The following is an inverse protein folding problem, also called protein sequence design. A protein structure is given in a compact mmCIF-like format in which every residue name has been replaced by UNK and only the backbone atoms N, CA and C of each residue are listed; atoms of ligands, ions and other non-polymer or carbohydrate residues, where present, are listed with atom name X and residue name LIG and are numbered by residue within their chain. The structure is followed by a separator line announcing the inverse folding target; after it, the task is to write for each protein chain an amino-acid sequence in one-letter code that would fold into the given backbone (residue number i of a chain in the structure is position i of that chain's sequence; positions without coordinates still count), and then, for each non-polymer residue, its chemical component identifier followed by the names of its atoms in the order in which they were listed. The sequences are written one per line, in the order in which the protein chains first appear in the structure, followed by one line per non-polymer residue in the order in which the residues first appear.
data_IF_604725839369
#
_entry.id   IF_604725839369
#
_cell.length_a   1.000
_cell.length_b   1.000
_cell.length_c   1.000
_cell.angle_alpha   90.00
_cell.angle_beta   90.00
_cell.angle_gamma   90.00
#
_symmetry.space_group_name_H-M   'P 1'
#
loop_
_entity.id
_entity.type
_entity.pdbx_description
1 polymer ?
#
# COMPACT_ATOMS: atom_id res chain seq x y z
N UNK A 1 -18.01 17.35 -12.55
CA UNK A 1 -16.79 17.85 -13.46
C UNK A 1 -16.70 18.85 -12.49
N UNK A 2 -15.66 18.17 -11.44
CA UNK A 2 -14.48 19.89 -10.56
C UNK A 2 -13.74 20.34 -12.06
N UNK A 3 -14.16 20.80 -13.05
CA UNK A 3 -13.14 22.07 -14.12
C UNK A 3 -12.20 22.84 -13.13
N UNK A 4 -10.98 22.98 -13.46
CA UNK A 4 -10.04 23.75 -12.75
C UNK A 4 -10.53 24.99 -13.01
N UNK A 5 -11.48 25.59 -12.76
CA UNK A 5 -11.88 27.43 -13.14
C UNK A 5 -10.89 28.23 -12.14
N UNK A 6 -9.73 28.37 -12.84
CA UNK A 6 -9.12 29.65 -11.92
C UNK A 6 -8.45 29.31 -10.59
N UNK A 7 -7.51 28.88 -10.37
CA UNK A 7 -6.16 29.47 -9.66
C UNK A 7 -6.85 29.11 -7.58
N UNK A 8 -7.60 27.72 -7.77
CA UNK A 8 -6.47 27.51 -6.07
C UNK A 8 -5.17 27.55 -6.62
N UNK A 9 -4.90 28.27 -5.47
CA UNK A 9 -3.24 28.85 -5.41
C UNK A 9 -2.17 27.90 -5.91
N UNK A 10 -1.25 27.74 -6.33
CA UNK A 10 -0.48 26.94 -7.60
C UNK A 10 0.32 25.79 -6.54
N UNK A 11 -0.27 24.65 -6.31
CA UNK A 11 1.20 23.61 -5.25
C UNK A 11 2.23 24.32 -5.02
N UNK A 12 2.53 24.81 -3.78
CA UNK A 12 3.83 25.15 -3.65
C UNK A 12 5.00 24.11 -3.34
N UNK A 13 6.01 24.34 -3.76
CA UNK A 13 7.28 23.38 -3.99
C UNK A 13 7.33 22.94 -2.50
N UNK A 14 7.67 21.73 -2.06
CA UNK A 14 7.83 21.13 -0.26
C UNK A 14 9.20 22.24 -0.67
N UNK A 15 9.19 23.20 0.68
CA UNK A 15 10.69 23.50 0.98
C UNK A 15 11.74 22.17 1.53
N UNK A 16 12.72 21.94 0.88
CA UNK A 16 13.77 21.31 0.72
C UNK A 16 14.76 20.67 -0.64
N UNK A 17 14.07 20.98 -1.64
CA UNK A 17 15.02 20.78 -2.90
C UNK A 17 14.78 21.27 -4.15
N UNK A 18 15.72 21.26 -5.25
CA UNK A 18 15.09 21.91 -6.44
C UNK A 18 14.63 20.64 -7.06
N UNK A 19 13.05 21.40 -7.15
CA UNK A 19 12.16 20.16 -8.30
C UNK A 19 12.90 20.15 -9.65
N UNK A 20 13.65 19.40 -10.11
CA UNK A 20 14.38 18.84 -11.48
C UNK A 20 13.22 19.25 -12.21
N UNK A 21 13.36 21.07 -13.73
CA UNK A 21 12.81 21.16 -14.85
C UNK A 21 13.05 19.46 -15.43
N UNK A 22 11.99 19.28 -16.32
CA UNK A 22 12.52 18.39 -17.05
C UNK A 22 11.70 18.49 -18.22
N UNK A 23 12.21 18.93 -19.56
CA UNK A 23 11.28 18.52 -20.48
C UNK A 23 11.75 16.85 -21.16
N UNK A 24 10.00 15.91 -21.38
CA UNK A 24 10.80 14.97 -21.67
C UNK A 24 10.43 14.79 -23.26
N UNK A 25 11.63 14.39 -23.75
CA UNK A 25 11.53 14.91 -25.17
C UNK A 25 10.72 13.85 -26.31
N UNK A 26 10.27 13.02 -25.89
CA UNK A 26 9.19 12.03 -26.85
C UNK A 26 8.08 12.34 -26.62
N UNK A 27 7.38 13.14 -25.51
CA UNK A 27 5.85 13.01 -25.45
C UNK A 27 5.70 15.09 -25.04
N UNK A 28 4.15 14.87 -26.21
CA UNK A 28 3.68 15.75 -26.93
C UNK A 28 2.66 16.47 -26.06
N UNK A 29 1.76 17.21 -26.04
CA UNK A 29 0.59 17.84 -25.37
C UNK A 29 -0.16 17.71 -26.44
N UNK A 30 -1.72 16.34 -25.96
CA UNK A 30 -2.41 16.49 -26.95
C UNK A 30 -2.87 17.66 -27.28
N UNK A 31 -3.55 17.87 -28.48
CA UNK A 31 -4.21 18.88 -29.19
C UNK A 31 -5.99 19.07 -28.35
N UNK A 32 -6.13 20.65 -27.58
CA UNK A 32 -6.92 20.81 -27.36
C UNK A 32 -7.04 20.97 -25.93
N UNK A 33 -5.67 19.86 -24.84
CA UNK A 33 -5.73 20.00 -23.55
C UNK A 33 -5.43 20.94 -22.96
N UNK A 34 -6.01 21.54 -22.24
CA UNK A 34 -5.38 22.62 -21.39
C UNK A 34 -4.87 22.32 -19.99
N UNK A 35 -3.51 22.79 -20.06
CA UNK A 35 -2.70 22.25 -18.84
C UNK A 35 -2.65 23.87 -18.11
N UNK A 36 -2.68 23.84 -16.80
CA UNK A 36 -2.89 25.03 -15.50
C UNK A 36 -1.41 24.76 -15.01
N UNK A 37 -0.61 25.74 -14.69
CA UNK A 37 0.38 25.82 -13.71
C UNK A 37 0.14 25.05 -12.51
N UNK A 38 0.94 24.13 -12.45
CA UNK A 38 0.50 23.35 -10.91
C UNK A 38 0.09 22.18 -11.22
N UNK A 39 -1.10 21.90 -12.03
CA UNK A 39 -1.43 20.52 -12.69
C UNK A 39 -0.56 19.63 -12.59
N UNK A 40 -1.18 18.06 -12.19
CA UNK A 40 -0.37 17.43 -12.40
C UNK A 40 -0.50 16.45 -14.20
N UNK A 41 0.21 16.51 -14.43
CA UNK A 41 0.47 15.99 -16.12
C UNK A 41 0.53 13.95 -16.09
N UNK A 42 -0.15 13.28 -16.78
CA UNK A 42 -0.22 12.03 -17.15
C UNK A 42 0.14 11.52 -18.58
N UNK A 43 0.92 10.45 -18.42
CA UNK A 43 0.98 10.16 -19.49
C UNK A 43 -0.04 9.02 -19.80
N UNK A 44 -0.88 8.98 -20.88
CA UNK A 44 -1.47 8.13 -21.11
C UNK A 44 -1.11 7.18 -22.28
N UNK A 45 -0.81 5.64 -21.73
CA UNK A 45 -0.20 4.84 -22.72
C UNK A 45 -0.45 4.60 -23.92
N UNK A 46 -1.88 4.42 -24.20
CA UNK A 46 -2.77 4.43 -25.22
C UNK A 46 -2.15 5.14 -26.38
N UNK A 47 -2.01 6.40 -26.02
CA UNK A 47 -1.55 7.17 -27.24
C UNK A 47 -0.35 7.47 -27.09
N UNK A 48 0.51 7.59 -26.33
CA UNK A 48 2.16 8.35 -25.87
C UNK A 48 1.44 10.05 -25.72
N UNK A 49 0.23 10.52 -25.62
CA UNK A 49 0.35 11.67 -25.38
C UNK A 49 0.47 12.19 -23.53
N UNK A 50 0.72 13.57 -23.86
CA UNK A 50 0.66 13.99 -22.07
C UNK A 50 -1.04 14.50 -22.05
N UNK A 51 -1.32 13.87 -20.71
CA UNK A 51 -2.93 14.49 -20.39
C UNK A 51 -2.85 14.84 -19.04
N UNK A 52 -4.02 15.40 -18.64
CA UNK A 52 -4.43 16.24 -17.34
C UNK A 52 -5.42 14.67 -16.74
N UNK A 53 -5.25 14.61 -15.66
CA UNK A 53 -6.24 13.74 -14.98
C UNK A 53 -7.46 14.51 -14.83
N UNK A 54 -8.76 14.57 -14.99
CA UNK A 54 -10.07 14.75 -14.87
C UNK A 54 -10.30 14.50 -13.35
N UNK A 55 -9.71 13.32 -12.57
CA UNK A 55 -10.25 12.50 -11.71
C UNK A 55 -10.98 11.20 -11.89
N UNK A 56 -12.43 11.22 -13.03
CA UNK A 56 -13.51 10.84 -12.90
C UNK A 56 -13.46 10.37 -13.95
N UNK A 57 -12.45 9.93 -14.96
CA UNK A 57 -11.93 9.20 -16.78
C UNK A 57 -12.16 8.09 -16.42
N UNK A 58 -11.75 7.92 -15.27
CA UNK A 58 -11.82 6.04 -15.17
C UNK A 58 -10.33 5.77 -15.71
N UNK A 59 -9.01 6.27 -15.59
CA UNK A 59 -8.20 6.05 -16.31
C UNK A 59 -7.02 5.57 -15.28
N UNK A 60 -7.34 4.28 -15.38
CA UNK A 60 -6.23 3.92 -13.83
C UNK A 60 -4.99 3.12 -14.36
N UNK A 61 -4.84 3.74 -15.51
CA UNK A 61 -3.36 3.17 -16.23
C UNK A 61 -2.48 4.39 -16.75
N UNK A 62 -3.11 5.55 -16.57
CA UNK A 62 -1.99 6.84 -16.87
C UNK A 62 -1.19 6.68 -15.25
N UNK A 63 0.14 7.11 -15.91
CA UNK A 63 1.42 7.54 -15.84
C UNK A 63 1.65 8.85 -15.14
N UNK A 64 1.73 9.25 -13.92
CA UNK A 64 2.20 10.33 -13.12
C UNK A 64 3.49 11.10 -13.78
N UNK A 65 3.68 12.08 -14.46
CA UNK A 65 5.39 12.16 -15.17
C UNK A 65 5.90 13.12 -14.46
N UNK A 66 4.95 14.22 -13.53
CA UNK A 66 5.25 15.56 -12.91
C UNK A 66 4.55 16.75 -12.54
N UNK A 67 4.78 17.65 -13.03
CA UNK A 67 3.85 18.54 -12.57
C UNK A 67 3.79 19.63 -13.41
N UNK A 68 2.59 20.19 -14.37
CA UNK A 68 3.02 21.51 -14.98
C UNK A 68 3.70 23.20 -14.54
N UNK A 69 4.51 23.39 -15.34
CA UNK A 69 5.16 24.10 -14.98
C UNK A 69 4.62 26.16 -15.31
N UNK A 70 4.02 26.22 -16.17
CA UNK A 70 3.13 26.71 -17.71
C UNK A 70 1.57 26.24 -17.80
N UNK A 71 1.08 27.61 -17.88
CA UNK A 71 -0.02 27.26 -18.49
C UNK A 71 -0.10 27.01 -20.06
N UNK A 72 -0.67 26.09 -20.18
CA UNK A 72 0.02 25.94 -22.34
C UNK A 72 -1.45 24.85 -22.56
N UNK A 73 -2.02 25.49 -23.99
CA UNK A 73 -2.90 25.01 -24.44
C UNK A 73 -2.21 24.02 -25.40
N UNK A 74 -2.64 22.39 -25.27
CA UNK A 74 -1.70 21.55 -26.65
C UNK A 74 -2.69 22.14 -28.07
N UNK A 75 -1.37 21.53 -28.80
CA UNK A 75 -1.76 21.51 -29.98
C UNK A 75 -1.11 20.17 -30.97
N UNK A 76 -1.06 19.25 -30.26
CA UNK A 76 -0.41 17.67 -30.32
C UNK A 76 0.99 17.99 -30.81
N UNK A 77 2.09 19.50 -31.09
CA UNK A 77 3.38 19.11 -30.98
C UNK A 77 4.01 20.04 -29.72
N UNK A 78 3.37 21.10 -29.01
CA UNK A 78 3.93 21.11 -28.03
C UNK A 78 4.25 20.32 -27.17
N UNK A 79 5.75 20.57 -26.06
CA UNK A 79 5.95 19.66 -25.39
C UNK A 79 6.24 20.59 -23.53
N UNK A 80 5.70 20.43 -22.81
CA UNK A 80 5.22 20.67 -21.46
C UNK A 80 6.53 20.48 -20.46
N UNK A 81 7.00 22.04 -20.26
CA UNK A 81 7.75 21.74 -19.27
C UNK A 81 7.17 21.11 -17.47
N UNK A 82 7.93 20.15 -17.06
CA UNK A 82 7.12 19.53 -16.00
C UNK A 82 8.68 19.52 -14.85
N UNK A 83 8.18 19.84 -13.78
CA UNK A 83 8.64 19.68 -12.02
C UNK A 83 8.58 18.29 -12.18
N UNK A 84 9.61 17.68 -11.48
CA UNK A 84 9.41 16.32 -11.17
C UNK A 84 9.97 16.02 -9.80
N UNK A 85 9.55 15.33 -8.44
CA UNK A 85 9.91 15.32 -6.98
C UNK A 85 9.11 15.51 -6.19
N UNK A 86 9.04 16.33 -5.00
CA UNK A 86 7.88 16.25 -4.02
C UNK A 86 7.41 17.95 -4.11
N UNK A 87 6.03 17.61 -4.68
CA UNK A 87 5.07 18.59 -4.40
C UNK A 87 3.79 18.02 -3.49
N UNK A 88 3.28 19.62 -2.98
CA UNK A 88 1.79 19.54 -2.09
C UNK A 88 0.90 19.43 -3.01
N UNK A 89 0.30 18.22 -2.12
CA UNK A 89 -1.51 17.74 -2.87
C UNK A 89 -2.53 18.32 -2.44
N UNK A 90 -3.57 18.49 -2.73
CA UNK A 90 -4.94 18.56 -1.22
C UNK A 90 -4.67 16.99 -1.30
N UNK A 91 -5.75 17.39 0.02
CA UNK A 91 -5.76 16.11 0.06
C UNK A 91 -7.07 15.48 0.47
N UNK A 92 -7.88 14.75 0.03
CA UNK A 92 -8.99 13.69 -0.25
C UNK A 92 -9.60 13.91 1.08
N UNK A 93 -10.70 14.75 0.85
CA UNK A 93 -11.76 14.55 2.09
C UNK A 93 -12.71 13.40 2.39
N UNK A 94 -13.14 12.64 1.74
CA UNK A 94 -13.65 11.29 1.50
C UNK A 94 -13.43 10.52 2.38
N UNK A 95 -14.22 10.05 3.13
CA UNK A 95 -13.97 8.84 4.09
C UNK A 95 -13.27 7.55 3.56
N UNK A 96 -11.98 7.11 3.86
CA UNK A 96 -11.55 5.89 3.85
C UNK A 96 -10.35 6.19 3.01
N UNK A 97 -10.37 7.80 2.02
CA UNK A 97 -9.16 8.16 0.75
C UNK A 97 -8.43 8.77 1.58
N UNK A 98 -8.64 9.48 2.64
CA UNK A 98 -7.82 10.73 3.52
C UNK A 98 -6.30 9.62 3.59
N UNK A 99 -5.49 10.68 3.24
CA UNK A 99 -4.10 10.55 3.81
C UNK A 99 -3.65 11.52 5.12
N UNK A 100 -3.32 9.79 6.00
CA UNK A 100 -2.97 10.06 7.39
C UNK A 100 -1.48 10.65 7.94
N UNK A 101 -1.42 11.42 8.28
CA UNK A 101 -0.03 11.68 8.68
C UNK A 101 0.65 10.56 8.99
N UNK A 102 0.15 9.83 9.89
CA UNK A 102 1.16 8.55 10.40
C UNK A 102 1.74 7.34 9.04
N UNK A 103 0.77 7.44 8.09
CA UNK A 103 1.50 7.11 7.00
C UNK A 103 2.71 6.90 6.27
N UNK A 104 3.53 5.86 6.31
CA UNK A 104 4.89 5.68 6.26
C UNK A 104 4.89 6.59 4.56
N UNK A 105 6.24 7.18 4.74
CA UNK A 105 7.36 7.71 3.75
C UNK A 105 7.65 6.55 2.61
N UNK A 106 7.28 7.07 1.46
CA UNK A 106 7.62 5.86 0.36
C UNK A 106 5.80 4.94 0.01
N UNK A 107 4.90 5.23 0.37
CA UNK A 107 3.15 4.26 0.27
C UNK A 107 3.43 5.14 -0.81
N UNK A 108 2.26 4.25 -1.69
CA UNK A 108 1.85 4.83 -3.28
C UNK A 108 0.46 5.84 -2.99
N UNK A 109 0.10 6.50 -3.29
CA UNK A 109 -0.74 7.13 -3.74
C UNK A 109 -1.60 7.59 -4.89
N UNK A 110 -2.52 8.03 -4.98
CA UNK A 110 -3.26 7.96 -6.22
C UNK A 110 -3.79 8.89 -6.30
N UNK A 111 -4.52 9.68 -7.85
CA UNK A 111 -4.77 10.62 -8.26
C UNK A 111 -6.33 10.56 -8.30
N UNK A 112 -7.04 11.28 -7.46
CA UNK A 112 -8.60 11.55 -7.67
C UNK A 112 -8.71 12.55 -8.45
N UNK A 113 -7.43 13.66 -9.01
CA UNK A 113 -7.83 15.06 -9.70
C UNK A 113 -6.52 15.39 -10.05
N UNK A 114 -6.47 16.01 -10.60
CA UNK A 114 -5.24 16.99 -10.91
C UNK A 114 -4.27 17.52 -9.80
N UNK A 115 -5.08 17.68 -8.57
CA UNK A 115 -4.27 18.56 -7.62
C UNK A 115 -4.72 17.60 -6.57
N UNK A 116 -5.53 16.56 -6.32
CA UNK A 116 -6.43 16.13 -5.02
C UNK A 116 -5.50 14.58 -4.89
N UNK A 117 -4.60 14.10 -4.04
CA UNK A 117 -4.03 13.02 -3.61
C UNK A 117 -5.39 12.32 -2.66
N UNK A 118 -5.34 11.08 -2.57
CA UNK A 118 -5.87 9.75 -2.32
C UNK A 118 -5.11 8.58 -2.04
N UNK A 119 -5.31 8.03 -0.49
CA UNK A 119 -4.68 7.11 -0.12
C UNK A 119 -5.26 5.60 -0.76
N UNK A 120 -6.20 5.70 -1.44
CA UNK A 120 -7.03 4.42 -2.32
C UNK A 120 -6.78 5.12 -3.81
N UNK A 121 -6.92 4.13 -5.07
CA UNK A 121 -7.54 3.95 -5.96
C UNK A 121 -9.10 4.19 -6.67
N UNK A 122 -9.52 4.39 -6.09
CA UNK A 122 -10.96 4.91 -6.21
C UNK A 122 -11.52 3.13 -6.29
N UNK A 123 -11.80 2.86 -6.16
CA UNK A 123 -12.21 0.99 -6.84
C UNK A 123 -11.69 0.96 -8.17
N UNK A 124 -10.32 1.24 -8.39
CA UNK A 124 -9.50 0.85 -9.67
C UNK A 124 -10.12 2.07 -10.54
N UNK A 125 -10.47 3.23 -9.86
CA UNK A 125 -10.68 4.90 -11.44
C UNK A 125 -9.34 5.60 -11.39
N UNK A 126 -8.72 5.59 -10.06
CA UNK A 126 -7.81 6.12 -10.32
C UNK A 126 -6.27 6.02 -10.41
N UNK A 127 -5.55 6.72 -10.96
CA UNK A 127 -4.06 6.33 -11.60
C UNK A 127 -3.42 6.49 -10.45
N UNK A 128 -2.03 5.90 -10.17
CA UNK A 128 -1.05 6.13 -9.35
C UNK A 128 -0.47 7.49 -9.69
N UNK A 129 -0.40 8.32 -8.88
CA UNK A 129 0.05 9.97 -8.44
C UNK A 129 1.92 9.44 -8.29
N UNK A 130 2.08 9.04 -7.21
CA UNK A 130 3.29 8.64 -6.70
C UNK A 130 3.47 8.09 -5.49
N UNK A 131 4.17 8.37 -5.04
CA UNK A 131 4.74 8.17 -3.26
C UNK A 131 4.80 9.24 -2.63
N UNK A 132 4.08 8.35 -0.88
CA UNK A 132 4.10 9.55 -0.23
C UNK A 132 5.11 9.93 0.38
N UNK A 133 5.61 11.82 0.77
CA UNK A 133 7.01 11.61 0.77
C UNK A 133 7.10 12.60 2.41
N UNK A 134 5.97 12.95 3.17
CA UNK A 134 5.22 13.77 4.48
C UNK A 134 3.92 14.16 4.25
N UNK A 135 4.12 15.07 5.20
CA UNK A 135 3.18 16.07 5.25
C UNK A 135 3.56 17.24 5.11
N UNK A 136 3.36 18.35 5.13
CA UNK A 136 3.84 19.96 5.48
C UNK A 136 3.32 20.06 7.22
N UNK A 137 4.82 21.12 7.12
CA UNK A 137 4.81 21.34 8.63
C UNK A 137 3.85 22.66 9.13
N UNK A 138 3.01 22.74 7.90
CA UNK A 138 1.57 24.27 8.71
C UNK A 138 0.89 23.99 9.20
N UNK A 139 -0.08 24.28 9.33
CA UNK A 139 -1.43 23.86 9.79
C UNK A 139 -2.30 23.24 9.04
N UNK A 140 -1.97 23.50 7.95
CA UNK A 140 -2.97 22.80 6.89
C UNK A 140 -2.79 20.95 6.39
N UNK A 141 -1.81 20.87 7.09
CA UNK A 141 -1.30 19.62 6.81
C UNK A 141 -1.58 18.88 5.72
N UNK A 142 -1.02 19.33 4.81
CA UNK A 142 -0.86 18.86 3.15
C UNK A 142 -0.45 17.55 3.15
N UNK A 143 -0.58 16.54 2.41
CA UNK A 143 -0.17 15.44 1.83
C UNK A 143 1.18 16.28 0.95
N UNK A 144 2.46 15.77 0.96
CA UNK A 144 3.42 15.81 0.33
C UNK A 144 4.27 14.60 -0.45
N UNK A 145 3.66 14.61 -2.27
CA UNK A 145 3.69 13.55 -3.02
C UNK A 145 4.83 13.24 -3.96
N UNK A 146 5.68 12.93 -3.78
CA UNK A 146 7.07 12.58 -4.94
C UNK A 146 6.00 11.90 -6.24
N UNK A 147 6.25 13.20 -7.01
CA UNK A 147 5.64 12.88 -8.52
C UNK A 147 6.84 12.93 -9.64
N UNK A 148 6.79 11.75 -10.55
CA UNK A 148 7.46 11.93 -11.48
C UNK A 148 8.89 10.53 -11.17
N UNK A 149 9.54 10.73 -12.14
CA UNK A 149 10.96 10.04 -11.98
C UNK A 149 10.83 9.40 -11.36
N UNK A 150 12.01 8.10 -10.72
CA UNK A 150 12.27 6.99 -9.96
C UNK A 150 11.97 7.87 -8.34
N UNK A 151 11.14 7.13 -7.16
CA UNK A 151 11.14 7.81 -6.18
C UNK A 151 11.96 6.44 -5.24
N UNK A 152 13.15 7.54 -4.89
CA UNK A 152 13.88 6.75 -4.23
C UNK A 152 13.90 6.10 -3.29
N UNK A 153 12.73 6.25 -2.48
CA UNK A 153 12.21 5.75 -1.05
C UNK A 153 11.13 5.12 -1.20
N UNK A 154 10.24 4.68 -2.41
CA UNK A 154 9.03 3.77 -2.50
C UNK A 154 8.90 3.00 -2.04
N UNK A 155 8.25 2.20 -1.10
CA UNK A 155 8.12 1.16 -0.71
C UNK A 155 7.79 -0.26 -1.99
N UNK A 156 7.88 -1.43 -1.83
CA UNK A 156 7.48 -1.95 -3.23
C UNK A 156 6.69 -3.16 -2.16
N UNK A 157 7.42 -3.67 -1.36
CA UNK A 157 7.27 -4.53 -0.21
C UNK A 157 7.16 -4.43 1.02
N UNK A 158 6.65 -5.08 1.84
CA UNK A 158 6.38 -5.05 3.36
C UNK A 158 6.98 -6.61 3.71
N UNK A 159 7.91 -7.19 4.06
CA UNK A 159 7.98 -8.53 5.20
C UNK A 159 7.40 -8.43 6.58
N UNK A 160 6.81 -9.27 6.95
CA UNK A 160 6.15 -9.20 8.30
C UNK A 160 6.70 -10.48 8.84
N UNK A 161 7.52 -10.29 9.67
CA UNK A 161 7.98 -11.63 10.27
C UNK A 161 7.68 -11.85 11.57
N UNK A 162 7.10 -12.88 11.82
CA UNK A 162 6.82 -13.72 12.92
C UNK A 162 7.48 -14.71 13.68
N UNK A 163 7.69 -14.73 15.09
CA UNK A 163 8.31 -15.33 15.55
C UNK A 163 7.61 -15.80 16.62
N UNK A 164 7.33 -16.91 17.34
CA UNK A 164 6.43 -17.32 18.06
C UNK A 164 7.42 -18.45 18.60
N UNK A 165 7.92 -18.44 20.19
CA UNK A 165 7.77 -19.68 21.22
C UNK A 165 6.56 -20.20 21.76
N UNK A 166 6.62 -21.75 22.53
CA UNK A 166 5.39 -22.07 23.34
C UNK A 166 5.31 -21.13 24.71
N UNK A 167 7.13 -20.18 25.23
CA UNK A 167 6.80 -19.43 26.19
C UNK A 167 5.65 -18.09 25.83
N UNK A 168 5.05 -18.10 25.09
CA UNK A 168 4.57 -16.86 24.32
C UNK A 168 2.97 -17.18 24.58
N UNK A 169 2.74 -18.22 24.46
CA UNK A 169 1.38 -18.65 24.92
C UNK A 169 1.05 -18.74 26.19
N UNK A 170 0.15 -18.14 26.42
CA UNK A 170 -0.29 -17.85 28.14
C UNK A 170 -1.66 -18.01 27.99
N UNK A 171 -2.35 -17.72 26.96
CA UNK A 171 -4.27 -18.46 27.18
C UNK A 171 -4.64 -19.64 27.73
N UNK A 172 -5.45 -19.61 28.79
CA UNK A 172 -5.91 -20.64 29.10
C UNK A 172 -7.51 -21.04 28.75
N UNK A 173 -6.71 -21.11 27.41
CA UNK A 173 -7.88 -21.69 26.01
C UNK A 173 -7.18 -22.30 25.10
N UNK A 174 -7.95 -23.16 23.98
CA UNK A 174 -7.89 -23.69 23.04
C UNK A 174 -6.87 -22.72 22.15
N UNK A 175 -7.73 -21.82 22.08
CA UNK A 175 -6.69 -20.84 20.93
C UNK A 175 -6.10 -19.24 21.33
N UNK A 176 -5.31 -19.06 20.62
CA UNK A 176 -4.53 -17.77 21.22
C UNK A 176 -4.08 -16.79 20.38
N UNK A 177 -4.63 -15.41 19.81
CA UNK A 177 -4.01 -14.96 18.82
C UNK A 177 -3.10 -14.17 19.04
N UNK A 178 -1.96 -13.86 18.46
CA UNK A 178 -1.55 -12.52 17.46
C UNK A 178 -0.96 -11.71 17.38
N UNK A 179 -1.13 -10.08 17.27
CA UNK A 179 -1.18 -9.14 16.42
C UNK A 179 0.71 -8.88 15.50
N UNK A 180 0.26 -9.37 14.43
CA UNK A 180 1.30 -9.28 13.67
C UNK A 180 2.10 -7.90 12.84
N UNK A 181 0.80 -7.14 12.57
CA UNK A 181 1.05 -5.92 11.87
C UNK A 181 -0.60 -5.19 11.97
N UNK A 182 -0.66 -4.12 11.97
CA UNK A 182 -1.53 -3.03 11.37
C UNK A 182 -1.26 -2.28 10.54
N UNK A 183 -2.11 -2.52 9.43
CA UNK A 183 -2.08 -1.78 7.98
C UNK A 183 -2.26 -0.17 7.92
N UNK A 184 -0.57 0.90 7.55
CA UNK A 184 -0.83 1.93 8.19
C UNK A 184 -1.91 2.61 6.33
N UNK A 185 -1.83 1.73 5.63
CA UNK A 185 -2.85 2.07 4.69
C UNK A 185 -3.16 0.58 3.38
N UNK A 186 -3.62 0.91 2.35
CA UNK A 186 -4.14 -0.39 1.44
C UNK A 186 -3.11 -1.01 1.46
N UNK A 187 -2.88 -2.44 1.37
CA UNK A 187 -2.06 -3.52 1.14
C UNK A 187 -2.93 -4.71 0.71
N UNK A 188 -1.80 -5.43 -0.81
CA UNK A 188 -2.19 -6.79 -1.11
C UNK A 188 -1.45 -7.94 -0.77
N UNK A 189 -1.84 -8.72 -0.19
CA UNK A 189 -1.05 -9.89 0.25
C UNK A 189 -0.73 -10.73 -0.98
N UNK A 190 0.79 -10.42 -1.07
CA UNK A 190 1.96 -11.01 -2.25
C UNK A 190 1.96 -12.52 -2.28
N UNK A 191 1.43 -13.17 -1.17
CA UNK A 191 1.67 -14.88 -1.46
C UNK A 191 1.94 -15.44 0.32
N UNK A 192 1.52 -16.83 -0.09
CA UNK A 192 1.35 -18.26 1.13
C UNK A 192 2.72 -17.47 2.66
N UNK A 193 2.49 -17.59 3.20
CA UNK A 193 3.14 -17.08 4.47
C UNK A 193 4.08 -18.57 4.38
N UNK A 194 5.65 -18.64 4.88
CA UNK A 194 6.13 -19.71 4.53
C UNK A 194 5.90 -19.81 6.50
N UNK A 195 6.05 -21.29 6.59
CA UNK A 195 6.26 -21.48 8.17
C UNK A 195 7.32 -22.56 8.66
N UNK A 196 8.30 -22.40 9.70
CA UNK A 196 9.38 -22.90 9.55
C UNK A 196 9.45 -23.40 10.66
N UNK A 197 9.24 -24.39 11.73
CA UNK A 197 9.51 -24.74 13.07
C UNK A 197 10.69 -24.95 13.32
N UNK A 198 11.30 -24.24 14.28
CA UNK A 198 12.92 -24.24 14.76
C UNK A 198 12.78 -25.24 15.94
N UNK A 199 11.73 -25.70 16.64
CA UNK A 199 11.27 -26.75 17.44
C UNK A 199 10.15 -27.17 17.43
N UNK A 200 10.25 -28.67 17.60
CA UNK A 200 9.01 -29.23 17.53
C UNK A 200 8.19 -28.93 18.52
N UNK A 201 6.74 -28.33 18.36
CA UNK A 201 5.83 -28.61 19.21
C UNK A 201 5.27 -29.61 19.72
N UNK A 202 5.54 -29.68 21.14
CA UNK A 202 5.31 -30.58 22.03
C UNK A 202 4.10 -30.26 23.38
N UNK A 203 3.58 -31.49 23.72
CA UNK A 203 2.79 -30.86 25.00
C UNK A 203 1.76 -32.63 25.57
N UNK A 204 2.17 -32.42 26.82
CA UNK A 204 1.89 -33.79 27.88
C UNK A 204 0.31 -34.23 27.55
N UNK A 205 -1.08 -33.28 27.10
CA UNK A 205 -2.42 -33.39 27.03
C UNK A 205 -3.09 -32.94 25.38
N UNK A 206 -1.73 -31.88 24.99
CA UNK A 206 -1.96 -31.66 23.68
C UNK A 206 -1.46 -32.52 22.56
N UNK A 207 -2.71 -32.55 21.96
CA UNK A 207 -3.20 -33.90 20.84
C UNK A 207 -2.75 -33.03 19.32
N UNK A 208 -2.87 -32.04 19.07
CA UNK A 208 -2.89 -31.52 18.05
C UNK A 208 -2.35 -29.89 17.69
N UNK A 209 -1.73 -29.29 17.22
CA UNK A 209 -1.53 -27.97 16.87
C UNK A 209 -1.72 -27.12 15.48
N UNK A 210 -2.16 -26.27 15.37
CA UNK A 210 -2.50 -25.35 13.99
C UNK A 210 -1.99 -23.86 14.16
N UNK A 211 -1.47 -23.69 12.91
CA UNK A 211 -0.76 -21.99 12.91
C UNK A 211 -1.89 -21.54 11.54
N UNK A 212 -2.99 -20.48 12.00
CA UNK A 212 -3.65 -19.78 10.91
C UNK A 212 -2.86 -18.23 10.77
N UNK A 213 -3.18 -17.54 9.57
CA UNK A 213 -2.73 -15.91 9.97
C UNK A 213 -4.51 -15.54 8.95
N UNK A 214 -4.59 -14.38 9.37
CA UNK A 214 -5.46 -14.00 9.00
C UNK A 214 -6.07 -12.38 9.13
N UNK A 215 -6.70 -11.82 8.85
CA UNK A 215 -7.27 -10.26 9.47
C UNK A 215 -8.76 -10.36 9.83
N UNK A 216 -8.63 -9.48 10.61
CA UNK A 216 -9.25 -9.16 11.89
C UNK A 216 -10.06 -9.69 12.67
N UNK A 217 -11.56 -10.56 12.29
CA UNK A 217 -12.58 -11.34 12.64
C UNK A 217 -12.36 -13.22 12.02
N UNK A 218 -11.27 -12.91 11.00
CA UNK A 218 -11.31 -13.97 9.71
C UNK A 218 -9.64 -14.57 9.69
N UNK A 219 -9.46 -15.56 10.94
CA UNK A 219 -7.87 -15.94 11.48
C UNK A 219 -6.80 -16.93 10.71
N UNK A 220 -7.94 -16.95 9.17
CA UNK A 220 -7.11 -17.96 8.42
C UNK A 220 -7.47 -17.53 7.01
N UNK A 221 -8.02 -16.13 6.96
CA UNK A 221 -8.28 -15.45 5.66
C UNK A 221 -7.35 -15.17 4.80
N UNK A 222 -5.67 -14.97 5.24
CA UNK A 222 -4.83 -14.89 4.65
C UNK A 222 -4.27 -16.14 4.10
N UNK A 223 -3.93 -16.98 5.41
CA UNK A 223 -3.00 -18.27 5.04
C UNK A 223 -4.21 -19.68 5.95
N UNK A 224 -4.58 -20.31 5.49
CA UNK A 224 -5.13 -21.47 6.17
C UNK A 224 -4.52 -22.31 7.30
N UNK A 225 -4.91 -23.21 8.07
CA UNK A 225 -4.60 -23.70 9.25
C UNK A 225 -3.69 -24.69 8.78
N UNK A 226 -1.93 -24.41 8.97
CA UNK A 226 -0.93 -25.33 8.85
C UNK A 226 -0.98 -26.04 10.31
N UNK A 227 -0.66 -27.34 9.94
CA UNK A 227 0.12 -28.17 11.00
C UNK A 227 1.09 -27.72 11.49
N UNK A 228 1.53 -27.86 12.87
CA UNK A 228 2.44 -27.58 13.28
C UNK A 228 3.34 -28.50 14.59
N UNK A 229 2.00 -29.48 14.85
CA UNK A 229 2.71 -30.24 16.32
C UNK A 229 3.16 -31.71 15.32
N UNK A 230 2.77 -32.32 14.24
CA UNK A 230 3.42 -33.67 13.73
C UNK A 230 4.41 -32.94 13.11
N UNK A 231 5.22 -33.79 12.81
CA UNK A 231 6.30 -34.29 11.47
C UNK A 231 7.20 -32.75 11.42
N UNK A 232 7.24 -31.38 12.22
CA UNK A 232 7.80 -30.61 12.51
C UNK A 232 9.11 -30.38 12.70
N UNK A 233 9.82 -30.79 12.02
CA UNK A 233 11.47 -30.64 11.48
C UNK A 233 11.89 -29.99 10.38
N UNK A 234 12.70 -28.60 10.39
CA UNK A 234 13.08 -28.15 9.54
C UNK A 234 13.10 -27.46 8.12
N UNK A 235 12.23 -28.51 7.22
CA UNK A 235 11.78 -28.41 6.28
C UNK A 235 10.24 -27.16 5.95
N UNK A 236 10.73 -25.86 5.56
CA UNK A 236 9.28 -24.89 5.25
C UNK A 236 8.24 -25.44 5.01
N UNK A 237 7.40 -25.32 6.13
CA UNK A 237 5.59 -25.53 5.07
C UNK A 237 5.41 -24.11 4.51
N UNK A 238 4.92 -24.52 3.69
CA UNK A 238 3.96 -23.34 2.48
C UNK A 238 2.48 -23.79 2.80
N UNK A 239 2.27 -22.02 3.47
CA UNK A 239 0.86 -22.23 3.58
C UNK A 239 -0.12 -22.45 2.85
N UNK A 240 -1.17 -22.92 2.72
CA UNK A 240 -2.95 -22.96 1.60
C UNK A 240 -3.05 -21.39 1.87
N UNK A 241 -3.49 -20.84 0.69
CA UNK A 241 -4.31 -19.75 0.60
C UNK A 241 -5.62 -19.35 1.26
N UNK A 242 -5.84 -19.03 2.12
CA UNK A 242 -6.96 -18.89 3.22
C UNK A 242 -8.54 -18.12 2.31
N UNK A 243 -9.47 -18.05 2.73
CA UNK A 243 -10.41 -17.60 1.34
C UNK A 243 -10.34 -15.66 0.97
N UNK A 244 -9.48 -15.33 1.40
CA UNK A 244 -8.89 -13.72 0.78
C UNK A 244 -7.83 -13.76 -0.21
N UNK A 245 -7.45 -15.25 -0.42
CA UNK A 245 -6.15 -16.38 -1.30
C UNK A 245 -5.58 -14.99 -1.27
N UNK A 246 -4.07 -15.14 -2.22
CA UNK A 246 -3.05 -13.82 -2.99
C UNK A 246 -3.80 -13.33 -4.22
N UNK A 247 -5.00 -13.52 -4.50
CA UNK A 247 -5.46 -12.88 -5.83
C UNK A 247 -6.28 -11.94 -5.59
N UNK A 248 -6.61 -11.16 -3.66
CA UNK A 248 -7.80 -10.83 -3.29
C UNK A 248 -7.79 -9.27 -3.34
N UNK A 249 -9.16 -8.67 -2.41
CA UNK A 249 -9.11 -7.49 -2.42
C UNK A 249 -7.92 -6.95 -1.73
N UNK A 250 -7.81 -5.40 -2.10
CA UNK A 250 -6.60 -5.08 -1.03
C UNK A 250 -7.36 -5.06 0.49
N UNK A 251 -6.28 -5.40 1.38
CA UNK A 251 -6.93 -5.01 2.84
C UNK A 251 -6.87 -3.35 3.07
N UNK A 252 -7.88 -2.72 4.41
CA UNK A 252 -8.04 -1.39 3.98
C UNK A 252 -6.83 -1.36 4.83
N UNK A 253 -7.01 -0.01 5.55
CA UNK A 253 -5.91 0.71 6.01
C UNK A 253 -6.53 0.36 7.41
N UNK A 254 -5.82 0.64 8.64
CA UNK A 254 -5.94 -0.33 9.87
C UNK A 254 -6.73 -1.36 9.82
N UNK A 255 -6.59 -2.58 9.40
CA UNK A 255 -6.51 -3.75 9.15
C UNK A 255 -5.47 -4.20 10.22
N UNK A 256 -5.78 -5.60 10.82
CA UNK A 256 -5.06 -6.14 12.14
C UNK A 256 -4.66 -7.41 11.39
N UNK A 257 -3.46 -7.89 11.21
CA UNK A 257 -3.01 -8.95 10.19
C UNK A 257 -2.71 -9.61 12.04
N UNK A 258 -3.22 -11.00 12.15
CA UNK A 258 -2.88 -11.94 13.24
C UNK A 258 -2.04 -13.27 12.83
N UNK A 259 -1.35 -13.67 13.81
CA UNK A 259 -1.71 -15.13 13.52
C UNK A 259 -2.34 -15.70 15.27
N UNK A 260 -2.89 -16.82 14.41
CA UNK A 260 -3.91 -17.78 15.44
C UNK A 260 -2.82 -19.23 15.57
N UNK A 261 -2.56 -19.42 16.87
CA UNK A 261 -2.44 -20.44 17.19
C UNK A 261 -3.54 -21.28 17.89
N UNK A 262 -3.67 -22.44 17.38
CA UNK A 262 -5.05 -23.30 18.06
C UNK A 262 -4.41 -24.59 18.62
N UNK A 263 -4.78 -25.52 19.41
CA UNK A 263 -4.51 -26.46 20.34
C UNK A 263 -5.78 -27.58 19.99
N UNK A 264 -5.59 -28.89 20.01
CA UNK A 264 -6.42 -29.70 20.34
C UNK A 264 -6.24 -30.62 21.36
N UNK A 265 -7.23 -30.96 22.16
CA UNK A 265 -7.07 -31.93 23.90
C UNK A 265 -6.45 -31.08 24.51
N UNK A 266 -6.32 -29.82 24.91
CA UNK A 266 -6.09 -29.18 25.95
C UNK A 266 -6.10 -27.66 25.16
N UNK A 267 -5.39 -26.79 26.45
CA UNK A 267 -5.34 -25.20 26.42
C UNK A 267 -3.70 -25.30 25.66
N UNK A 268 -3.81 -24.01 25.34
CA UNK A 268 -2.31 -23.40 24.20
C UNK A 268 -1.11 -23.03 25.50
N UNK A 269 -1.51 -23.11 26.68
CA UNK A 269 -0.68 -22.55 27.41
C UNK A 269 -0.11 -23.65 28.13
N UNK A 270 -0.33 -24.92 27.69
CA UNK A 270 -0.11 -26.63 28.12
C UNK A 270 1.01 -26.78 27.39
N UNK A 271 1.23 -26.38 26.17
CA UNK A 271 2.52 -26.33 25.39
C UNK A 271 3.77 -26.60 26.06
N UNK A 272 4.92 -27.73 26.16
CA UNK A 272 6.31 -27.92 26.98
C UNK A 272 7.38 -27.47 25.90
N UNK A 273 6.89 -27.59 25.06
CA UNK A 273 8.67 -26.88 24.24
C UNK A 273 7.00 -26.31 23.01
N UNK A 274 8.15 -25.92 21.65
CA UNK A 274 7.83 -25.33 20.08
C UNK A 274 7.96 -24.07 20.05
N UNK A 275 8.92 -24.36 18.93
CA UNK A 275 9.58 -22.46 18.38
C UNK A 275 9.32 -22.74 16.81
N UNK A 276 9.05 -21.77 16.51
CA UNK A 276 8.38 -21.31 14.56
C UNK A 276 9.12 -19.14 14.47
N UNK A 277 9.06 -19.98 13.21
CA UNK A 277 9.30 -18.85 12.63
C UNK A 277 8.37 -18.78 11.29
N UNK A 278 7.19 -17.90 11.07
CA UNK A 278 6.38 -17.21 9.89
C UNK A 278 6.64 -16.24 9.32
N UNK A 279 6.05 -15.55 8.25
CA UNK A 279 6.14 -14.18 7.82
C UNK A 279 5.26 -14.53 6.47
N UNK A 280 4.48 -12.90 6.30
CA UNK A 280 3.86 -12.71 5.22
C UNK A 280 4.76 -11.85 4.20
N UNK A 281 4.48 -11.37 2.83
CA UNK A 281 4.85 -10.00 2.20
C UNK A 281 3.17 -9.84 1.76
N UNK A 282 3.74 -8.36 2.08
CA UNK A 282 2.91 -7.33 1.40
C UNK A 282 3.26 -6.34 0.20
N UNK A 283 2.47 -6.03 -0.30
CA UNK A 283 2.54 -5.01 -1.10
C UNK A 283 1.77 -3.75 -0.67
N UNK A 284 2.55 -2.23 -0.55
CA UNK A 284 1.40 -1.31 -0.38
C UNK A 284 0.78 -1.02 -1.51
N UNK A 285 -0.44 -0.55 -1.14
CA UNK A 285 -1.20 0.29 -2.54
C UNK A 285 -2.89 -0.86 -1.95
N UNK A 286 -3.39 -0.43 -3.25
CA UNK A 286 -4.74 -1.24 -3.38
C UNK A 286 -4.71 -2.10 -4.98
N UNK A 287 -3.68 -1.89 -5.50
CA UNK A 287 -3.43 -2.90 -6.56
C UNK A 287 -2.14 -3.77 -6.53
#
# INVERSE_FOLDING_TARGET
MADMTALDSPPKLAEGGPAARVILPDVVLESAVQLYDGATVFLDPADSMLAKSDGASGNPMWIARGVACDEILGNGVLRPHLTVGPHVRKNSATSGETIPATLPIGWPVYAKDNQTASLTDGGGLYPLLGYFAGMTGDSTGLPIVWIGGGCPFAITEIAVPVELAHGDLDAAATTQDFTLYTTPGPVVVLGPGAVRSLTVWSAGTVSAATLAIGADSDPDAIMDEIDIFTGATAAPKVGVAGVLGFVGAPLAAGTVIKARVAATGDNVVNFAAGALVAGIRLKPGSR
#
